data_IF_450071185972
#
_entry.id   IF_450071185972
#
_cell.length_a   1.000
_cell.length_b   1.000
_cell.length_c   1.000
_cell.angle_alpha   90.00
_cell.angle_beta   90.00
_cell.angle_gamma   90.00
#
_symmetry.space_group_name_H-M   'P 1'
#
loop_
_entity.id
_entity.type
_entity.pdbx_description
1 polymer ?
#
# COMPACT_ATOMS: atom_id res chain seq x y z
N UNK A 1 4.69 53.71 -12.43
CA UNK A 1 4.14 52.14 -12.97
C UNK A 1 5.54 51.26 -13.03
N UNK A 2 6.43 51.28 -13.36
CA UNK A 2 8.35 50.42 -13.08
C UNK A 2 8.67 50.01 -11.75
N UNK A 3 8.73 51.28 -11.10
CA UNK A 3 9.01 51.63 -9.48
C UNK A 3 7.84 50.85 -8.58
N UNK A 4 6.99 50.82 -8.90
CA UNK A 4 5.35 50.26 -8.02
C UNK A 4 5.28 48.93 -8.34
N UNK A 5 6.00 48.43 -9.62
CA UNK A 5 5.61 46.76 -9.87
C UNK A 5 7.34 46.14 -9.01
N UNK A 6 7.83 46.53 -9.34
CA UNK A 6 9.61 46.57 -8.33
C UNK A 6 8.96 46.35 -6.89
N UNK A 7 8.83 47.22 -6.75
CA UNK A 7 8.28 47.09 -5.07
C UNK A 7 7.30 45.99 -4.67
N UNK A 8 6.22 46.12 -5.69
CA UNK A 8 5.37 45.11 -5.78
C UNK A 8 5.88 43.63 -5.45
N UNK A 9 7.00 43.22 -6.26
CA UNK A 9 7.88 41.77 -6.61
C UNK A 9 8.35 41.96 -5.30
N UNK A 10 9.04 42.83 -4.49
CA UNK A 10 10.18 42.63 -3.70
C UNK A 10 9.23 42.56 -2.14
N UNK A 11 7.87 43.08 -1.87
CA UNK A 11 7.11 42.56 -0.98
C UNK A 11 6.74 41.07 -1.05
N UNK A 12 6.28 40.41 -2.36
CA UNK A 12 6.01 39.78 -2.61
C UNK A 12 6.91 38.77 -2.24
N UNK A 13 8.35 38.28 -2.75
CA UNK A 13 9.51 38.07 -2.14
C UNK A 13 9.61 38.23 -0.68
N UNK A 14 9.79 39.15 0.18
CA UNK A 14 9.94 39.24 1.33
C UNK A 14 8.97 38.50 2.04
N UNK A 15 7.22 38.62 1.70
CA UNK A 15 6.52 37.93 2.49
C UNK A 15 6.75 36.02 2.12
N UNK A 16 6.78 35.46 0.74
CA UNK A 16 7.12 34.16 0.58
C UNK A 16 8.45 33.42 1.67
N UNK A 17 9.28 34.95 2.08
CA UNK A 17 10.44 34.38 2.67
C UNK A 17 10.05 34.31 4.52
N UNK A 18 9.23 35.34 4.76
CA UNK A 18 9.16 35.20 5.90
C UNK A 18 8.08 34.11 6.48
N UNK A 19 7.06 33.35 5.18
CA UNK A 19 6.18 32.79 5.53
C UNK A 19 6.83 31.33 5.28
N UNK A 20 8.07 31.20 4.78
CA UNK A 20 8.76 29.96 4.79
C UNK A 20 9.88 30.09 6.31
N UNK A 21 10.06 31.47 6.67
CA UNK A 21 11.15 31.27 8.35
C UNK A 21 9.83 30.60 9.03
N UNK A 22 8.55 31.29 9.35
CA UNK A 22 7.75 31.18 9.99
C UNK A 22 7.24 29.80 10.45
N UNK A 23 7.16 29.39 9.15
CA UNK A 23 7.02 27.46 9.26
C UNK A 23 8.12 26.51 9.84
N UNK A 24 9.07 26.78 9.39
CA UNK A 24 10.64 26.12 9.56
C UNK A 24 10.76 26.78 11.27
N UNK A 25 10.17 27.39 11.83
CA UNK A 25 9.93 28.21 12.57
C UNK A 25 9.25 27.00 14.12
N UNK A 26 8.13 26.93 13.50
CA UNK A 26 7.11 26.44 13.99
C UNK A 26 7.52 24.98 14.02
N UNK A 27 7.58 24.15 12.63
CA UNK A 27 8.09 23.36 12.67
C UNK A 27 8.99 22.55 13.90
N UNK A 28 9.93 23.31 14.03
CA UNK A 28 11.09 23.31 14.82
C UNK A 28 10.81 23.47 16.46
N UNK A 29 9.90 24.09 16.43
CA UNK A 29 8.98 24.75 18.10
C UNK A 29 8.38 23.24 18.10
N UNK A 30 7.28 22.95 17.34
CA UNK A 30 6.85 21.30 17.67
C UNK A 30 7.55 20.00 17.95
N UNK A 31 8.62 20.07 17.30
CA UNK A 31 10.06 18.94 17.49
C UNK A 31 10.26 19.54 18.63
N UNK A 32 10.71 20.28 19.51
CA UNK A 32 11.49 20.62 20.74
C UNK A 32 9.76 20.33 21.92
N UNK A 33 8.91 20.77 21.38
CA UNK A 33 7.65 20.44 22.13
C UNK A 33 7.55 19.05 22.53
N UNK A 34 7.02 18.16 21.38
CA UNK A 34 6.83 16.81 21.34
C UNK A 34 7.96 16.12 21.78
N UNK A 35 9.48 16.53 22.01
CA UNK A 35 10.75 15.96 22.35
C UNK A 35 10.45 16.42 24.19
N UNK A 36 10.18 17.41 24.25
CA UNK A 36 10.39 18.29 25.93
C UNK A 36 9.11 16.93 26.69
N UNK A 37 8.08 16.76 26.20
CA UNK A 37 7.21 16.29 26.70
C UNK A 37 6.90 14.64 26.60
N UNK A 38 7.74 13.98 25.59
CA UNK A 38 7.98 12.75 25.74
C UNK A 38 8.57 12.09 27.01
N UNK A 39 8.10 10.69 27.12
CA UNK A 39 8.48 10.08 27.77
C UNK A 39 9.87 9.23 27.80
N UNK A 40 9.94 9.21 26.32
CA UNK A 40 11.11 8.39 25.45
C UNK A 40 12.21 9.39 25.25
N UNK A 41 13.49 9.16 25.26
CA UNK A 41 14.51 9.60 24.61
C UNK A 41 15.07 8.94 23.30
N UNK A 42 14.61 7.87 23.57
CA UNK A 42 14.66 6.77 21.93
C UNK A 42 13.62 6.25 21.70
N UNK A 43 13.00 6.31 20.66
CA UNK A 43 12.70 5.27 19.96
C UNK A 43 12.41 5.13 18.56
N UNK A 44 12.03 3.47 18.28
CA UNK A 44 12.21 2.99 16.74
C UNK A 44 10.86 1.63 16.60
N UNK A 45 10.54 1.63 15.54
CA UNK A 45 9.62 0.64 15.07
C UNK A 45 9.33 0.60 13.79
N UNK A 46 9.36 -0.93 13.57
CA UNK A 46 9.74 -1.42 12.04
C UNK A 46 8.86 -2.67 11.72
N UNK A 47 7.89 -3.11 10.92
CA UNK A 47 7.36 -3.86 10.64
C UNK A 47 7.88 -4.72 9.44
N UNK A 48 8.29 -6.09 9.88
CA UNK A 48 8.34 -7.00 8.97
C UNK A 48 7.24 -8.37 8.81
N UNK A 49 7.78 -9.17 7.89
CA UNK A 49 6.79 -10.42 7.23
C UNK A 49 7.55 -11.25 8.11
N UNK A 50 6.41 -12.17 9.40
CA UNK A 50 6.71 -12.88 10.59
C UNK A 50 6.11 -13.95 9.72
N UNK A 51 5.91 -15.00 10.68
CA UNK A 51 5.45 -16.59 10.21
C UNK A 51 4.12 -16.52 9.58
N UNK A 52 3.90 -17.72 9.46
CA UNK A 52 2.97 -17.51 8.81
C UNK A 52 1.49 -16.42 8.08
N UNK A 53 2.00 -15.30 6.97
CA UNK A 53 1.97 -13.93 6.51
C UNK A 53 1.05 -13.66 7.76
N UNK A 54 1.56 -13.23 8.93
CA UNK A 54 1.24 -12.21 9.65
C UNK A 54 2.50 -11.09 9.79
N UNK A 55 2.18 -10.55 10.21
CA UNK A 55 3.29 -9.00 10.10
C UNK A 55 3.37 -9.19 11.76
N UNK A 56 4.53 -8.88 11.73
CA UNK A 56 5.44 -8.46 13.17
C UNK A 56 6.27 -7.17 13.24
N UNK A 57 5.78 -6.31 14.18
CA UNK A 57 5.55 -5.53 14.71
C UNK A 57 6.62 -5.37 15.65
N UNK A 58 7.88 -4.82 15.77
CA UNK A 58 9.26 -4.55 16.99
C UNK A 58 9.24 -3.30 16.71
N UNK A 59 8.83 -2.97 18.23
CA UNK A 59 9.25 -1.58 18.55
C UNK A 59 10.12 -1.43 19.89
N UNK A 60 11.20 -1.02 19.63
CA UNK A 60 12.23 -0.39 20.69
C UNK A 60 12.01 0.48 20.89
N UNK A 61 12.40 0.90 22.71
CA UNK A 61 12.14 2.17 23.17
C UNK A 61 12.78 2.93 24.27
N UNK A 62 13.59 3.55 24.68
CA UNK A 62 14.05 4.25 25.41
C UNK A 62 13.50 5.00 26.27
N UNK A 63 13.56 4.80 27.42
CA UNK A 63 12.43 5.84 28.53
C UNK A 63 13.17 6.79 29.10
N UNK A 64 13.42 7.91 29.22
CA UNK A 64 13.87 8.66 29.73
C UNK A 64 14.36 8.62 31.35
N UNK A 65 12.92 8.39 31.84
CA UNK A 65 12.77 7.63 33.42
C UNK A 65 12.11 6.69 33.71
N UNK A 66 13.03 5.46 33.68
CA UNK A 66 12.42 3.72 34.82
C UNK A 66 13.00 3.54 35.79
N UNK A 67 12.33 3.42 36.90
CA UNK A 67 12.55 3.17 37.86
C UNK A 67 12.80 1.20 38.59
N UNK A 68 13.43 1.04 39.17
CA UNK A 68 13.32 -0.30 39.92
C UNK A 68 11.80 -1.00 39.98
N UNK A 69 12.07 -2.08 39.57
CA UNK A 69 9.93 -2.62 39.70
C UNK A 69 8.83 -1.90 38.15
N UNK A 70 9.79 -1.10 37.46
CA UNK A 70 8.93 -0.55 36.92
C UNK A 70 8.79 -1.39 35.36
N UNK A 71 7.51 -1.38 34.35
CA UNK A 71 7.38 -2.64 33.36
C UNK A 71 6.84 -0.92 32.15
N UNK A 72 7.88 -1.90 31.57
CA UNK A 72 7.44 -1.54 29.99
C UNK A 72 6.48 -2.46 28.77
N UNK A 73 5.54 -1.71 28.23
CA UNK A 73 4.89 -2.79 27.08
C UNK A 73 4.33 -1.74 26.41
N UNK A 74 4.48 -2.57 24.91
CA UNK A 74 3.87 -1.68 23.47
C UNK A 74 2.31 -2.54 23.55
N UNK A 75 1.48 -1.21 22.79
CA UNK A 75 -0.08 -1.85 22.17
C UNK A 75 -0.16 -1.52 20.77
N UNK A 76 -0.74 -1.87 19.51
CA UNK A 76 -1.09 -1.85 18.76
C UNK A 76 -2.43 -2.18 18.50
N UNK A 77 -3.71 -0.98 18.45
CA UNK A 77 -4.99 -1.55 18.55
C UNK A 77 -5.13 -2.12 20.30
N UNK A 78 -5.52 -3.24 19.69
CA UNK A 78 -6.28 -4.68 20.77
C UNK A 78 -5.14 -5.46 21.46
N UNK A 79 -4.00 -5.20 20.48
CA UNK A 79 -2.73 -5.95 20.81
C UNK A 79 -1.97 -5.46 21.55
N UNK A 80 -1.05 -6.46 22.42
CA UNK A 80 -0.64 -5.93 23.87
C UNK A 80 0.88 -6.62 23.88
N UNK A 81 2.33 -6.44 24.04
CA UNK A 81 2.89 -7.18 24.53
C UNK A 81 4.09 -6.84 25.69
N UNK A 82 4.23 -7.23 26.57
CA UNK A 82 5.43 -6.75 27.55
C UNK A 82 6.66 -6.53 27.07
N UNK A 83 7.60 -5.59 26.79
CA UNK A 83 8.84 -5.07 26.51
C UNK A 83 10.27 -5.74 27.41
N UNK A 84 11.15 -6.57 26.83
CA UNK A 84 12.04 -7.25 27.34
C UNK A 84 13.06 -5.86 27.60
N UNK A 85 13.81 -6.11 28.40
CA UNK A 85 14.79 -4.85 28.63
C UNK A 85 16.28 -5.70 28.70
N UNK A 86 16.88 -5.00 27.72
CA UNK A 86 18.26 -5.10 27.28
C UNK A 86 19.19 -3.78 27.34
N UNK A 87 19.94 -3.48 28.64
CA UNK A 87 20.79 -2.44 28.69
C UNK A 87 20.45 -0.98 28.12
N UNK A 88 18.72 -0.86 29.25
CA UNK A 88 18.46 -0.12 29.17
C UNK A 88 17.05 0.48 28.19
N UNK A 89 17.44 -0.47 27.17
CA UNK A 89 16.17 -0.89 25.92
C UNK A 89 15.36 -1.97 26.23
N UNK A 90 14.38 -1.32 25.89
CA UNK A 90 12.96 -2.04 25.60
C UNK A 90 12.46 -2.76 24.65
N UNK A 91 12.84 -3.72 24.18
CA UNK A 91 12.09 -4.52 23.02
C UNK A 91 10.70 -5.24 22.98
N UNK A 92 9.58 -4.80 22.03
CA UNK A 92 8.24 -5.20 22.22
C UNK A 92 8.34 -6.00 20.48
N UNK A 93 7.69 -7.15 20.26
CA UNK A 93 7.45 -7.58 19.00
C UNK A 93 6.16 -8.14 19.24
N UNK A 94 5.53 -7.43 18.34
CA UNK A 94 4.22 -7.82 18.45
C UNK A 94 3.46 -8.79 16.95
N UNK A 95 2.66 -9.48 17.20
CA UNK A 95 2.08 -10.60 15.87
C UNK A 95 0.44 -9.39 15.62
N UNK A 96 0.77 -9.00 14.53
CA UNK A 96 -0.21 -8.31 13.84
C UNK A 96 -0.90 -8.72 12.88
N UNK A 97 -2.46 -9.19 12.81
CA UNK A 97 -3.36 -9.88 11.63
C UNK A 97 -2.94 -8.83 10.60
N UNK A 98 -2.57 -9.09 9.43
CA UNK A 98 -2.82 -8.65 7.74
C UNK A 98 -3.70 -7.66 7.87
N UNK A 99 -3.86 -6.35 8.35
CA UNK A 99 -4.65 -5.13 8.16
C UNK A 99 -3.86 -3.89 7.01
N UNK A 100 -4.11 -3.49 6.18
CA UNK A 100 -3.84 -2.64 5.32
C UNK A 100 -4.15 -0.80 5.90
N UNK A 101 -3.49 -0.97 7.15
CA UNK A 101 -3.49 0.19 8.10
C UNK A 101 -2.66 0.63 8.26
N UNK A 102 -2.04 1.84 8.34
CA UNK A 102 -1.54 2.48 9.39
C UNK A 102 -1.41 2.02 10.99
N UNK A 103 -0.27 1.43 11.62
CA UNK A 103 -0.05 0.92 12.57
C UNK A 103 0.33 1.79 13.38
N UNK A 104 -0.10 2.52 14.90
CA UNK A 104 -0.69 3.14 15.93
C UNK A 104 0.35 2.51 17.47
N UNK A 105 1.65 2.41 17.53
CA UNK A 105 2.37 2.26 18.12
C UNK A 105 1.59 3.25 19.99
N UNK A 106 1.34 2.37 20.99
CA UNK A 106 1.52 2.96 22.22
C UNK A 106 2.50 2.39 23.10
N UNK A 107 3.07 3.16 23.54
CA UNK A 107 3.80 2.88 25.11
C UNK A 107 3.69 3.23 26.35
N UNK A 108 3.40 1.82 27.00
CA UNK A 108 2.47 1.95 28.47
C UNK A 108 3.83 1.39 29.37
N UNK A 109 4.11 2.73 30.24
CA UNK A 109 5.19 2.58 31.67
C UNK A 109 4.09 2.23 32.39
N UNK A 110 4.02 1.03 33.46
CA UNK A 110 3.74 0.87 34.59
C UNK A 110 4.35 0.95 35.65
N UNK A 111 4.50 1.88 36.51
CA UNK A 111 5.68 1.85 37.66
C UNK A 111 5.08 0.95 38.76
N UNK A 112 6.20 0.95 39.46
CA UNK A 112 5.71 -0.16 41.07
C UNK A 112 4.97 0.70 41.82
N UNK A 113 4.52 1.95 41.94
CA UNK A 113 3.66 2.24 42.46
C UNK A 113 1.80 2.24 41.86
N UNK A 114 1.79 1.68 40.65
CA UNK A 114 0.52 1.07 39.87
C UNK A 114 0.36 2.67 38.74
N UNK A 115 1.11 3.36 38.73
CA UNK A 115 0.70 4.39 37.94
C UNK A 115 1.01 4.39 36.66
N UNK A 116 -0.16 4.51 35.92
CA UNK A 116 0.23 4.24 34.08
C UNK A 116 1.10 6.03 33.46
N UNK A 117 1.67 5.85 32.57
CA UNK A 117 1.89 6.43 31.68
C UNK A 117 2.11 5.98 30.44
N UNK A 118 1.56 6.91 29.59
CA UNK A 118 1.09 6.91 28.35
C UNK A 118 2.17 7.31 26.98
N UNK A 119 2.30 7.17 26.19
CA UNK A 119 3.13 8.09 24.84
C UNK A 119 2.30 7.07 23.60
N UNK A 120 1.83 7.91 22.37
CA UNK A 120 1.37 7.74 21.50
C UNK A 120 2.55 7.51 20.49
N UNK A 121 3.27 6.83 19.91
CA UNK A 121 4.35 7.27 18.66
C UNK A 121 4.43 7.28 17.46
N UNK A 122 4.62 7.73 16.71
CA UNK A 122 4.12 8.11 15.05
C UNK A 122 3.65 6.75 14.38
N UNK A 123 2.83 6.93 13.43
CA UNK A 123 2.46 5.80 13.04
C UNK A 123 3.19 4.97 11.54
N UNK A 124 3.31 3.66 11.75
CA UNK A 124 3.97 3.31 10.66
C UNK A 124 2.85 2.78 9.27
N UNK A 125 3.64 2.54 8.58
CA UNK A 125 2.95 2.42 7.32
C UNK A 125 3.20 0.95 6.99
N UNK A 126 1.92 0.33 6.30
CA UNK A 126 2.56 -1.46 6.15
C UNK A 126 2.15 -1.48 4.48
N UNK A 127 1.79 -0.35 4.19
CA UNK A 127 1.03 -0.17 2.43
C UNK A 127 1.77 -1.26 1.34
N UNK A 128 3.58 -1.35 1.85
CA UNK A 128 4.08 -2.18 1.43
C UNK A 128 4.33 -3.67 1.28
N UNK A 129 3.42 -4.41 2.35
CA UNK A 129 3.24 -5.74 3.05
C UNK A 129 2.13 -6.02 1.97
N UNK A 130 0.93 -4.90 1.12
CA UNK A 130 -0.26 -4.92 0.22
C UNK A 130 0.29 -4.54 -1.05
N UNK A 131 1.40 -4.57 -1.54
CA UNK A 131 1.35 -4.48 -2.87
C UNK A 131 1.24 -5.49 -3.63
N UNK A 132 0.67 -4.99 -4.76
CA UNK A 132 0.77 -5.77 -6.09
C UNK A 132 1.02 -5.20 -7.46
N UNK A 133 2.06 -5.99 -8.08
CA UNK A 133 1.58 -5.54 -9.73
C UNK A 133 0.56 -5.76 -10.12
N UNK A 134 0.00 -5.50 -11.37
CA UNK A 134 -1.13 -5.55 -12.72
C UNK A 134 -0.71 -5.21 -13.93
N UNK A 135 -0.76 -6.15 -14.88
CA UNK A 135 -1.26 -5.48 -15.87
C UNK A 135 -2.43 -6.07 -16.56
N UNK A 136 -2.57 -5.89 -17.80
CA UNK A 136 -3.69 -5.36 -18.61
C UNK A 136 -3.45 -5.71 -20.28
N UNK A 137 -4.50 -6.16 -20.60
CA UNK A 137 -4.38 -6.61 -22.09
C UNK A 137 -6.09 -6.11 -22.64
N UNK A 138 -6.02 -5.00 -23.56
CA UNK A 138 -7.78 -4.95 -24.63
C UNK A 138 -7.57 -5.38 -25.47
N UNK A 139 -8.39 -6.48 -25.91
CA UNK A 139 -8.01 -6.26 -27.62
C UNK A 139 -9.61 -5.72 -28.11
N UNK A 140 -9.83 -5.48 -29.47
CA UNK A 140 -11.56 -4.44 -29.53
C UNK A 140 -11.35 -5.82 -30.64
N UNK A 141 -12.84 -6.40 -30.97
CA UNK A 141 -12.89 -7.39 -32.01
C UNK A 141 -14.63 -7.46 -32.24
N UNK A 142 -15.08 -6.80 -33.37
CA UNK A 142 -16.38 -7.08 -33.78
C UNK A 142 -17.17 -6.06 -33.02
N UNK A 143 -16.56 -4.82 -32.68
CA UNK A 143 -17.53 -4.10 -31.73
C UNK A 143 -17.78 -4.42 -29.68
N UNK A 144 -16.67 -5.29 -29.55
CA UNK A 144 -16.47 -6.08 -28.25
C UNK A 144 -15.42 -5.63 -27.81
N UNK A 145 -15.45 -5.07 -26.70
CA UNK A 145 -13.27 -5.55 -25.93
C UNK A 145 -13.42 -6.49 -25.20
N UNK A 146 -12.52 -7.53 -25.82
CA UNK A 146 -12.38 -8.26 -24.57
C UNK A 146 -10.90 -7.38 -23.81
N UNK A 147 -11.11 -8.04 -22.65
CA UNK A 147 -10.09 -7.04 -21.16
C UNK A 147 -9.73 -8.48 -20.64
N UNK A 148 -8.15 -8.20 -20.63
CA UNK A 148 -7.52 -9.13 -19.93
C UNK A 148 -6.86 -8.61 -18.31
N UNK A 149 -6.99 -8.55 -16.76
CA UNK A 149 -6.07 -8.14 -16.28
C UNK A 149 -5.24 -9.45 -15.51
N UNK A 150 -4.73 -8.94 -15.47
CA UNK A 150 -3.87 -9.77 -14.52
C UNK A 150 -3.04 -9.07 -13.21
N UNK A 151 -2.76 -10.26 -11.97
CA UNK A 151 -2.65 -9.82 -10.77
C UNK A 151 -1.49 -10.92 -10.15
N UNK A 152 -0.01 -9.74 -9.25
CA UNK A 152 0.50 -10.69 -8.96
C UNK A 152 1.69 -9.89 -7.69
N UNK A 153 1.57 -10.19 -6.81
CA UNK A 153 1.82 -9.92 -5.46
C UNK A 153 3.39 -9.47 -5.43
N UNK A 154 3.52 -8.57 -4.45
CA UNK A 154 5.05 -8.41 -4.76
C UNK A 154 5.70 -9.14 -3.41
N UNK A 155 6.82 -9.24 -3.87
CA UNK A 155 8.07 -10.14 -3.30
C UNK A 155 7.66 -10.37 -1.66
N UNK A 156 7.56 -9.68 -1.09
CA UNK A 156 7.50 -9.28 0.50
C UNK A 156 5.43 -9.10 0.47
N UNK A 157 5.13 -9.56 -0.31
CA UNK A 157 3.55 -9.38 -0.12
C UNK A 157 3.17 -10.02 0.50
N UNK A 158 1.88 -9.59 1.62
CA UNK A 158 1.20 -10.99 2.33
C UNK A 158 -0.10 -11.72 1.58
N UNK A 159 -0.14 -11.32 0.82
CA UNK A 159 -1.12 -11.59 -0.53
C UNK A 159 -1.00 -12.92 -1.13
N UNK A 160 -1.07 -13.98 -0.99
CA UNK A 160 -1.26 -15.32 -1.90
C UNK A 160 -2.17 -15.00 -2.90
N UNK A 161 -1.63 -14.28 -3.56
CA UNK A 161 -3.04 -14.78 -5.49
C UNK A 161 -2.70 -16.03 -6.10
N UNK A 162 -3.28 -16.77 -6.71
CA UNK A 162 -5.01 -16.29 -7.03
C UNK A 162 -5.92 -16.58 -5.64
N UNK A 163 -5.21 -17.29 -4.62
CA UNK A 163 -6.19 -18.11 -3.82
C UNK A 163 -6.55 -16.59 -2.25
N UNK A 164 -5.96 -15.51 -2.50
CA UNK A 164 -6.65 -15.04 -1.70
C UNK A 164 -7.39 -13.78 -2.54
N UNK A 165 -7.52 -14.11 -3.93
CA UNK A 165 -8.93 -13.34 -4.82
C UNK A 165 -10.02 -13.82 -4.29
N UNK A 166 -10.80 -13.26 -4.02
CA UNK A 166 -12.39 -13.12 -3.81
C UNK A 166 -13.18 -12.89 -4.85
N UNK A 167 -13.14 -11.78 -5.40
CA UNK A 167 -13.89 -11.22 -6.71
C UNK A 167 -12.89 -10.08 -7.78
N UNK A 168 -12.85 -9.93 -8.89
CA UNK A 168 -12.25 -9.08 -9.70
C UNK A 168 -13.55 -8.90 -10.86
N UNK A 169 -13.75 -7.05 -10.41
CA UNK A 169 -15.30 -6.58 -11.40
C UNK A 169 -14.19 -5.52 -12.38
N UNK A 170 -14.86 -5.57 -13.82
CA UNK A 170 -14.15 -4.46 -14.79
C UNK A 170 -15.65 -3.65 -14.12
N UNK A 171 -15.14 -2.23 -14.54
CA UNK A 171 -16.54 -1.05 -13.85
C UNK A 171 -16.17 -0.36 -15.34
N UNK A 172 -16.81 -0.05 -16.10
CA UNK A 172 -16.93 1.16 -17.58
C UNK A 172 -17.60 1.96 -17.00
N UNK A 173 -17.38 2.56 -17.42
CA UNK A 173 -18.06 4.59 -16.94
C UNK A 173 -18.06 5.03 -18.30
N UNK A 174 -19.43 5.70 -18.83
CA UNK A 174 -19.13 6.54 -19.87
C UNK A 174 -19.29 7.96 -19.79
N UNK A 175 -19.20 8.61 -20.68
CA UNK A 175 -18.95 9.84 -21.24
C UNK A 175 -19.87 10.41 -19.97
N UNK A 176 -21.25 10.62 -19.45
CA UNK A 176 -21.82 10.93 -18.78
C UNK A 176 -22.00 10.67 -17.31
N UNK A 177 -21.17 9.90 -17.03
CA UNK A 177 -20.37 8.94 -15.60
C UNK A 177 -21.43 8.16 -14.83
N UNK A 178 -22.06 7.05 -16.20
CA UNK A 178 -22.64 6.08 -15.27
C UNK A 178 -21.93 5.26 -15.68
N UNK A 179 -22.09 3.90 -14.68
CA UNK A 179 -20.97 3.02 -14.31
C UNK A 179 -21.99 1.67 -14.53
N UNK A 180 -21.25 0.42 -15.37
CA UNK A 180 -21.07 -0.80 -15.34
C UNK A 180 -20.72 -1.62 -14.93
N UNK A 181 -20.86 -2.89 -14.50
CA UNK A 181 -20.43 -3.26 -13.48
C UNK A 181 -20.16 -5.04 -14.31
N UNK A 182 -18.92 -5.18 -14.58
CA UNK A 182 -18.93 -7.33 -15.18
C UNK A 182 -17.92 -7.75 -14.55
N UNK A 183 -18.48 -8.84 -13.60
CA UNK A 183 -17.44 -10.05 -13.59
C UNK A 183 -16.51 -10.56 -14.27
N UNK A 184 -15.12 -10.79 -14.43
CA UNK A 184 -14.35 -10.66 -14.54
C UNK A 184 -13.88 -12.36 -13.84
N UNK A 185 -13.78 -13.55 -14.55
CA UNK A 185 -13.77 -14.88 -14.39
C UNK A 185 -12.10 -14.99 -14.51
N UNK A 186 -11.59 -15.71 -13.83
CA UNK A 186 -10.14 -16.85 -14.28
C UNK A 186 -9.80 -17.38 -14.83
N UNK A 187 -9.14 -16.92 -16.30
CA UNK A 187 -8.88 -17.67 -17.07
C UNK A 187 -8.45 -18.79 -17.59
N UNK A 188 -7.71 -19.50 -16.65
CA UNK A 188 -6.83 -20.16 -16.33
C UNK A 188 -5.66 -20.64 -16.47
N UNK A 189 -5.15 -18.98 -17.24
CA UNK A 189 -3.33 -19.11 -17.68
C UNK A 189 -3.31 -18.47 -16.49
N UNK A 190 -1.49 -19.22 -16.26
CA UNK A 190 -0.61 -18.59 -15.57
C UNK A 190 0.56 -18.46 -16.17
N UNK A 191 0.68 -16.72 -16.81
CA UNK A 191 2.11 -16.14 -17.91
C UNK A 191 2.97 -15.87 -16.95
N UNK A 192 4.35 -16.42 -16.81
CA UNK A 192 5.59 -15.65 -16.50
C UNK A 192 5.62 -14.45 -16.59
N UNK A 193 6.27 -13.82 -15.78
CA UNK A 193 6.75 -12.27 -16.06
C UNK A 193 7.13 -12.02 -17.41
N UNK A 194 7.11 -11.22 -18.50
CA UNK A 194 7.62 -11.13 -19.92
C UNK A 194 8.59 -10.08 -19.42
N UNK A 195 8.62 -9.28 -17.93
CA UNK A 195 9.77 -8.25 -18.17
C UNK A 195 11.41 -8.71 -17.18
N UNK A 196 10.58 -10.09 -16.95
CA UNK A 196 12.55 -10.82 -16.70
C UNK A 196 13.34 -11.09 -17.47
N UNK A 197 12.46 -11.39 -19.05
CA UNK A 197 13.68 -12.18 -19.74
C UNK A 197 14.72 -11.66 -20.54
N UNK A 198 15.44 -11.05 -19.95
CA UNK A 198 16.86 -10.21 -20.43
C UNK A 198 17.35 -11.64 -21.23
N UNK A 199 17.05 -12.00 -22.77
CA UNK A 199 17.92 -12.46 -23.51
C UNK A 199 18.33 -14.30 -23.26
N UNK A 200 17.16 -14.28 -24.99
CA UNK A 200 17.52 -15.42 -25.13
C UNK A 200 16.68 -16.28 -26.14
N UNK A 201 16.72 -15.96 -27.70
CA UNK A 201 15.80 -17.00 -28.92
C UNK A 201 16.43 -18.52 -28.26
N UNK A 202 15.10 -19.42 -27.99
CA UNK A 202 14.93 -20.36 -27.44
C UNK A 202 14.83 -20.84 -26.17
N UNK A 203 13.84 -21.15 -26.03
CA UNK A 203 13.31 -21.77 -24.18
C UNK A 203 11.73 -22.24 -24.48
N UNK A 204 11.06 -22.73 -25.20
CA UNK A 204 10.16 -23.35 -24.82
C UNK A 204 10.36 -24.47 -23.86
N UNK A 205 9.82 -23.78 -22.70
CA UNK A 205 10.22 -24.78 -21.47
C UNK A 205 8.89 -26.04 -21.35
N UNK A 206 9.23 -26.85 -21.48
CA UNK A 206 8.58 -28.38 -22.02
C UNK A 206 8.22 -28.47 -20.61
N UNK A 207 6.27 -28.98 -20.32
CA UNK A 207 6.02 -29.22 -19.07
C UNK A 207 5.88 -30.25 -18.25
N UNK A 208 7.47 -31.10 -18.36
CA UNK A 208 7.83 -32.04 -17.90
C UNK A 208 9.38 -32.44 -17.51
N UNK A 209 9.34 -31.24 -16.33
CA UNK A 209 10.58 -31.72 -15.30
C UNK A 209 10.31 -30.35 -13.94
N UNK A 210 9.99 -31.39 -13.15
CA UNK A 210 9.14 -30.71 -12.04
C UNK A 210 10.12 -30.48 -10.86
N UNK A 211 11.76 -30.85 -10.82
CA UNK A 211 12.58 -30.41 -9.97
C UNK A 211 13.92 -29.10 -9.87
N UNK A 212 13.04 -29.00 -11.89
CA UNK A 212 13.58 -27.18 -11.88
C UNK A 212 13.00 -25.80 -11.19
N UNK A 213 11.93 -26.36 -11.15
CA UNK A 213 10.66 -25.41 -10.73
C UNK A 213 11.34 -25.12 -9.11
N UNK A 214 11.86 -25.10 -8.25
CA UNK A 214 12.08 -24.82 -6.64
C UNK A 214 13.32 -23.49 -6.89
N UNK A 215 13.93 -23.72 -7.64
CA UNK A 215 15.18 -22.48 -7.86
C UNK A 215 14.63 -20.94 -8.52
N UNK A 216 13.40 -21.28 -9.38
CA UNK A 216 12.98 -20.35 -9.88
C UNK A 216 11.49 -20.23 -9.82
N UNK A 217 10.85 -19.54 -8.89
CA UNK A 217 9.51 -18.89 -8.53
C UNK A 217 9.41 -18.08 -9.27
N UNK A 218 8.81 -18.55 -10.28
CA UNK A 218 8.83 -17.80 -11.34
C UNK A 218 7.40 -16.78 -11.35
N UNK A 219 7.41 -15.56 -11.78
CA UNK A 219 6.41 -14.80 -10.70
C UNK A 219 5.81 -14.47 -11.91
N UNK A 220 4.21 -15.43 -11.19
CA UNK A 220 3.01 -15.50 -12.78
C UNK A 220 2.14 -14.90 -11.93
N UNK A 221 1.57 -13.81 -13.46
CA UNK A 221 0.26 -13.05 -12.94
C UNK A 221 -0.80 -14.08 -13.17
N UNK A 222 -1.88 -13.85 -12.17
CA UNK A 222 -3.11 -15.06 -11.91
C UNK A 222 -3.85 -13.60 -13.22
N UNK A 223 -4.45 -14.23 -14.00
CA UNK A 223 -5.47 -13.70 -15.31
C UNK A 223 -6.63 -13.73 -15.19
N UNK A 224 -7.59 -12.62 -15.37
CA UNK A 224 -9.47 -12.46 -14.89
C UNK A 224 -9.59 -12.26 -16.07
N UNK A 225 -10.44 -12.24 -16.88
CA UNK A 225 -10.67 -11.97 -18.21
C UNK A 225 -12.75 -11.71 -18.70
N UNK A 226 -12.85 -10.96 -18.90
CA UNK A 226 -14.13 -10.34 -19.24
C UNK A 226 -14.50 -10.13 -20.97
N UNK A 227 -15.77 -10.10 -21.51
CA UNK A 227 -15.98 -9.33 -22.60
C UNK A 227 -17.11 -8.24 -22.35
N UNK A 228 -16.87 -7.07 -22.80
CA UNK A 228 -18.14 -5.75 -23.01
C UNK A 228 -18.42 -5.58 -24.46
N UNK A 229 -19.62 -5.19 -24.38
CA UNK A 229 -20.34 -4.60 -26.14
C UNK A 229 -19.75 -3.08 -25.34
N UNK A 230 -19.27 -2.34 -26.65
CA UNK A 230 -19.26 -1.22 -26.92
C UNK A 230 -20.17 -0.73 -27.54
N UNK A 231 -20.32 0.56 -27.13
CA UNK A 231 -21.08 1.73 -27.88
C UNK A 231 -21.23 1.67 -29.39
N UNK A 232 -22.37 1.77 -29.63
CA UNK A 232 -22.29 1.72 -31.53
C UNK A 232 -22.27 3.06 -32.05
N UNK A 233 -22.36 4.11 -30.98
CA UNK A 233 -22.49 5.46 -31.22
C UNK A 233 -21.01 6.33 -31.23
N UNK A 234 -19.93 5.02 -30.90
CA UNK A 234 -18.36 5.42 -31.10
C UNK A 234 -18.15 6.03 -29.34
N UNK A 235 -18.98 6.53 -28.58
CA UNK A 235 -18.77 6.78 -27.63
C UNK A 235 -18.02 5.66 -26.58
N UNK A 236 -16.83 6.42 -25.91
CA UNK A 236 -15.89 5.37 -25.52
C UNK A 236 -16.40 4.83 -23.88
N UNK A 237 -15.92 4.03 -23.30
CA UNK A 237 -16.12 3.81 -21.74
C UNK A 237 -14.48 4.16 -21.28
N UNK A 238 -14.35 4.61 -20.62
CA UNK A 238 -13.11 4.60 -19.39
C UNK A 238 -13.11 3.40 -18.02
N UNK A 239 -12.31 2.48 -18.94
CA UNK A 239 -12.54 1.21 -17.94
C UNK A 239 -11.86 1.10 -16.65
N UNK A 240 -11.66 0.41 -15.65
CA UNK A 240 -11.23 0.69 -14.29
C UNK A 240 -11.39 -0.67 -13.65
N UNK A 241 -10.39 -1.92 -13.27
CA UNK A 241 -10.82 -2.67 -12.28
C UNK A 241 -10.84 -2.64 -10.67
N UNK A 242 -11.60 -3.49 -10.25
CA UNK A 242 -11.90 -3.48 -8.74
C UNK A 242 -11.70 -4.87 -8.64
N UNK A 243 -10.58 -5.34 -7.09
CA UNK A 243 -10.35 -6.35 -7.05
C UNK A 243 -10.35 -6.71 -5.29
N UNK A 244 -11.44 -7.07 -4.90
CA UNK A 244 -11.63 -7.75 -3.73
C UNK A 244 -10.72 -8.95 -3.28
N UNK A 245 -10.34 -9.03 -2.07
CA UNK A 245 -9.40 -10.07 -1.20
C UNK A 245 -10.43 -10.87 -0.44
N UNK A 246 -10.29 -12.29 -0.04
CA UNK A 246 -11.35 -12.94 0.92
C UNK A 246 -11.26 -12.30 2.27
N UNK A 247 -10.34 -11.57 2.81
CA UNK A 247 -9.94 -10.82 3.79
C UNK A 247 -10.93 -9.29 3.71
N UNK A 248 -11.51 -8.70 2.66
CA UNK A 248 -12.53 -8.00 2.38
C UNK A 248 -11.49 -6.74 1.88
N UNK A 249 -9.84 -6.70 1.88
CA UNK A 249 -9.10 -5.70 0.90
C UNK A 249 -9.47 -5.26 -0.31
N UNK A 250 -9.88 -4.04 -1.02
CA UNK A 250 -9.85 -3.60 -2.39
C UNK A 250 -8.82 -3.02 -2.71
N UNK A 251 -8.67 -3.31 -4.40
CA UNK A 251 -7.53 -2.23 -5.04
C UNK A 251 -8.35 -1.81 -6.07
N UNK A 252 -7.99 -0.54 -6.37
CA UNK A 252 -8.77 -0.18 -8.14
C UNK A 252 -7.98 0.87 -8.72
N UNK A 253 -8.06 0.32 -10.25
CA UNK A 253 -6.86 1.21 -10.90
C UNK A 253 -7.64 0.92 -12.10
N UNK A 254 -7.59 2.41 -12.85
CA UNK A 254 -7.87 2.87 -13.70
C UNK A 254 -7.32 2.29 -14.72
N UNK A 255 -7.76 1.25 -15.45
CA UNK A 255 -6.90 1.22 -16.76
C UNK A 255 -6.55 2.22 -18.46
N UNK A 256 -7.54 2.13 -19.02
CA UNK A 256 -7.77 3.06 -20.38
C UNK A 256 -9.13 3.71 -20.45
N UNK A 257 -9.27 4.73 -21.46
CA UNK A 257 -10.22 5.10 -22.10
C UNK A 257 -10.23 4.16 -23.28
N UNK A 258 -11.44 3.54 -23.49
CA UNK A 258 -11.64 2.72 -25.06
C UNK A 258 -12.73 2.94 -26.15
N UNK A 259 -12.72 2.87 -27.16
CA UNK A 259 -14.10 3.21 -28.02
C UNK A 259 -13.82 2.15 -29.23
N UNK A 260 -14.31 2.28 -29.95
CA UNK A 260 -14.71 1.42 -31.05
C UNK A 260 -13.65 1.07 -31.95
N UNK A 261 -13.51 2.19 -32.40
CA UNK A 261 -12.00 2.71 -33.31
C UNK A 261 -10.62 2.35 -33.02
N UNK A 262 -10.40 2.07 -31.67
CA UNK A 262 -9.44 1.09 -31.35
C UNK A 262 -8.99 0.01 -31.15
N UNK A 263 -7.72 -0.13 -31.74
CA UNK A 263 -7.34 -1.93 -32.04
C UNK A 263 -6.99 -3.01 -30.52
N UNK A 264 -6.16 -2.27 -29.73
CA UNK A 264 -5.52 -2.49 -28.87
C UNK A 264 -5.27 -1.67 -27.72
N UNK A 265 -4.75 -2.62 -26.70
CA UNK A 265 -4.23 -1.40 -25.22
C UNK A 265 -3.46 -2.28 -24.46
N UNK A 266 -2.57 -2.11 -24.09
CA UNK A 266 -1.63 -2.70 -22.77
C UNK A 266 -1.01 -1.97 -21.82
N UNK A 267 -0.69 -2.43 -20.79
CA UNK A 267 -0.17 -1.69 -19.28
C UNK A 267 -0.24 -2.40 -18.03
N UNK A 268 0.35 -1.94 -17.04
CA UNK A 268 0.61 -2.07 -16.25
C UNK A 268 1.09 -0.98 -15.12
N UNK A 269 1.56 -2.03 -13.71
CA UNK A 269 1.97 -0.85 -12.75
C UNK A 269 2.12 -1.47 -11.17
N UNK A 270 2.17 -1.31 -10.43
CA UNK A 270 1.86 -1.40 -8.92
C UNK A 270 0.59 -0.38 -8.62
N UNK A 271 0.19 -1.17 -7.40
CA UNK A 271 -1.47 -0.70 -7.05
C UNK A 271 -1.38 -1.24 -5.42
N UNK A 272 -1.88 -0.55 -4.73
CA UNK A 272 -1.71 -0.62 -3.35
C UNK A 272 -3.33 -0.38 -3.12
N UNK A 273 -3.89 -0.93 -1.75
CA UNK A 273 -5.03 -0.93 -1.21
C UNK A 273 -5.42 0.33 -1.28
N UNK A 274 -7.19 0.48 -1.64
CA UNK A 274 -8.12 1.55 -1.38
C UNK A 274 -7.86 2.06 0.41
N UNK A 275 -7.06 2.98 0.36
CA UNK A 275 -7.38 3.62 1.66
C UNK A 275 -8.72 3.93 2.10
N UNK A 276 -9.75 3.55 2.75
CA UNK A 276 -11.03 4.16 2.92
C UNK A 276 -10.41 5.03 4.35
N UNK A 277 -9.84 6.22 4.72
CA UNK A 277 -9.28 7.12 5.46
C UNK A 277 -11.20 6.76 6.72
N UNK A 278 -11.33 6.17 7.50
CA UNK A 278 -12.33 5.95 8.50
C UNK A 278 -12.64 7.09 9.28
N UNK A 279 -12.64 8.53 7.76
CA UNK A 279 -13.49 9.45 8.70
C UNK A 279 -14.57 9.12 9.48
N UNK A 280 -14.41 8.77 10.49
CA UNK A 280 -15.74 8.44 11.88
C UNK A 280 -15.32 7.56 12.71
N UNK A 281 -15.32 7.98 14.32
CA UNK A 281 -14.93 7.25 15.01
C UNK A 281 -14.45 7.76 16.64
#
# INVERSE_FOLDING_TARGET
ERQLDALRSQSESQYLSLQDQLGNRLDSLSDQISSGESLLSYWDAQVNMGENHQLAATVVVTPKEIGEGDSVSVSIGEISAEAAESGGSYTATLSIPASPYELVPVVTILTADGTRKQEVLPSVSTAEFFEIYFSYDITIENGAAVVKAGFQPAADSILTVPDDIAQVLLVAEDESGRTEEFVMVPDGNRIPDAAGVTGGEDSAVSASQPEAAAENASLYYAYYTTTITLPEDGSGYTLSYQMETTSGIRYSEVLETVDIEANAFGGGGNTYPDWEEDTEG
#
